data_IF_326086496257
#
_entry.id   IF_326086496257
#
_cell.length_a   1.000
_cell.length_b   1.000
_cell.length_c   1.000
_cell.angle_alpha   90.00
_cell.angle_beta   90.00
_cell.angle_gamma   90.00
#
_symmetry.space_group_name_H-M   'P 1'
#
loop_
_entity.id
_entity.type
_entity.pdbx_description
1 polymer ?
#
# COMPACT_ATOMS: atom_id res chain seq x y z
N UNK A 1 0.10 -11.27 12.04
CA UNK A 1 0.65 -9.62 12.70
C UNK A 1 2.02 -9.51 12.19
N UNK A 2 2.16 -8.28 11.86
CA UNK A 2 3.77 -7.98 11.20
C UNK A 2 4.30 -7.98 12.42
N UNK A 3 5.69 -8.18 12.18
CA UNK A 3 6.42 -8.30 13.29
C UNK A 3 7.92 -7.07 13.55
N UNK A 4 7.66 -6.47 14.45
CA UNK A 4 8.21 -5.35 14.73
C UNK A 4 9.46 -5.23 15.69
N UNK A 5 9.79 -7.19 15.84
CA UNK A 5 11.07 -7.13 16.65
C UNK A 5 12.40 -6.67 15.90
N UNK A 6 12.41 -5.45 15.97
CA UNK A 6 13.82 -4.55 15.26
C UNK A 6 14.90 -4.85 16.06
N UNK A 7 16.19 -5.29 16.10
CA UNK A 7 17.68 -4.99 17.00
C UNK A 7 18.25 -3.57 16.35
N UNK A 8 18.07 -2.91 17.08
CA UNK A 8 18.58 -1.50 16.92
C UNK A 8 19.95 -1.63 17.41
N UNK A 9 20.85 -2.48 17.72
CA UNK A 9 22.54 -2.56 17.43
C UNK A 9 22.93 -2.93 16.45
N UNK A 10 22.40 -3.56 15.54
CA UNK A 10 22.26 -4.35 14.11
C UNK A 10 23.45 -3.34 13.37
N UNK A 11 24.70 -3.22 12.96
CA UNK A 11 24.99 -3.09 11.54
C UNK A 11 23.61 -2.29 10.64
N UNK A 12 24.28 -1.29 9.87
CA UNK A 12 23.58 -0.81 9.12
C UNK A 12 23.63 -1.30 7.37
N UNK A 13 22.35 -2.35 7.12
CA UNK A 13 22.82 -3.38 6.02
C UNK A 13 22.55 -2.42 4.44
N UNK A 14 23.24 -3.65 3.80
CA UNK A 14 23.21 -2.54 2.20
C UNK A 14 21.90 -3.12 1.25
N UNK A 15 21.00 -2.90 0.96
CA UNK A 15 19.84 -2.90 0.65
C UNK A 15 19.98 -2.37 -0.85
N UNK A 16 20.10 -3.61 -1.85
CA UNK A 16 19.56 -2.88 -3.32
C UNK A 16 18.51 -2.07 -3.79
N UNK A 17 18.71 -0.62 -3.81
CA UNK A 17 17.12 -0.29 -4.40
C UNK A 17 16.55 -1.00 -5.38
N UNK A 18 15.28 -1.05 -5.36
CA UNK A 18 14.65 -1.34 -6.89
C UNK A 18 14.42 -0.53 -7.70
N UNK A 19 14.13 0.88 -7.34
CA UNK A 19 14.53 1.22 -8.26
C UNK A 19 15.32 3.03 -7.60
N UNK A 20 15.86 4.22 -8.96
CA UNK A 20 16.72 4.98 -8.08
C UNK A 20 15.75 6.23 -9.18
N UNK A 21 15.37 7.21 -8.71
CA UNK A 21 14.73 8.43 -9.20
C UNK A 21 15.88 10.22 -8.86
N UNK A 22 16.19 10.13 -10.27
CA UNK A 22 16.85 12.16 -10.00
C UNK A 22 16.20 12.98 -10.66
N UNK A 23 14.72 13.00 -11.04
CA UNK A 23 14.18 14.17 -11.54
C UNK A 23 13.54 13.41 -12.79
N UNK A 24 12.34 14.23 -13.73
CA UNK A 24 11.57 13.42 -14.62
C UNK A 24 12.47 13.37 -16.12
N UNK A 25 13.16 14.89 -16.36
CA UNK A 25 14.19 14.98 -17.57
C UNK A 25 15.75 13.97 -17.18
N UNK A 26 15.66 13.55 -16.21
CA UNK A 26 17.13 12.81 -15.84
C UNK A 26 16.80 11.17 -16.44
N UNK A 27 15.70 10.57 -16.07
CA UNK A 27 15.26 9.25 -16.13
C UNK A 27 14.90 8.58 -17.68
N UNK A 28 14.35 9.81 -18.62
CA UNK A 28 14.47 9.16 -19.97
C UNK A 28 15.61 9.31 -20.83
N UNK A 29 16.21 7.79 -20.51
CA UNK A 29 16.80 6.60 -21.75
C UNK A 29 17.95 6.46 -21.41
N UNK A 30 18.09 5.11 -21.35
CA UNK A 30 19.02 3.83 -22.06
C UNK A 30 19.75 3.83 -20.48
N UNK A 31 20.23 2.50 -20.69
CA UNK A 31 22.16 2.19 -20.16
C UNK A 31 22.73 2.99 -20.28
N UNK A 32 23.61 3.65 -19.19
CA UNK A 32 24.47 4.74 -19.95
C UNK A 32 25.81 4.03 -20.68
N UNK A 33 25.76 5.29 -21.52
CA UNK A 33 26.75 5.03 -22.80
C UNK A 33 27.97 5.05 -22.11
N UNK A 34 29.33 4.18 -22.19
CA UNK A 34 30.46 4.37 -21.31
C UNK A 34 31.06 6.11 -20.84
N UNK A 35 30.66 7.08 -22.42
CA UNK A 35 31.60 8.32 -22.87
C UNK A 35 30.27 9.12 -22.03
N UNK A 36 29.59 9.24 -21.13
CA UNK A 36 29.09 10.44 -20.35
C UNK A 36 29.46 10.63 -19.06
N UNK A 37 30.27 11.43 -18.81
CA UNK A 37 31.10 12.20 -17.52
C UNK A 37 30.11 12.68 -16.61
N UNK A 38 29.04 12.65 -16.90
CA UNK A 38 28.15 12.74 -15.36
C UNK A 38 28.09 11.76 -14.63
N UNK A 39 28.58 12.33 -13.44
CA UNK A 39 28.60 11.81 -11.87
C UNK A 39 27.22 10.97 -11.31
N UNK A 40 26.63 9.75 -11.36
CA UNK A 40 25.54 9.60 -11.00
C UNK A 40 25.07 10.40 -9.64
N UNK A 41 23.63 11.34 -9.73
CA UNK A 41 23.51 11.80 -8.34
C UNK A 41 24.03 11.31 -7.17
N UNK A 42 24.51 12.06 -5.83
CA UNK A 42 23.88 11.14 -4.81
C UNK A 42 22.82 11.02 -4.42
N UNK A 43 22.49 9.82 -3.50
CA UNK A 43 21.33 9.62 -3.17
C UNK A 43 21.17 9.80 -1.73
N UNK A 44 20.03 10.90 -1.42
CA UNK A 44 19.99 11.72 -0.53
C UNK A 44 18.62 11.46 0.28
N UNK A 45 18.20 10.26 -0.03
CA UNK A 45 16.47 10.01 0.37
C UNK A 45 16.56 8.35 -0.09
N UNK A 46 16.36 7.63 0.59
CA UNK A 46 15.90 6.16 0.63
C UNK A 46 14.16 6.01 1.24
N UNK A 47 13.27 5.13 0.42
CA UNK A 47 12.24 4.82 0.88
C UNK A 47 11.70 3.91 0.85
N UNK A 48 11.48 3.12 1.71
CA UNK A 48 10.58 1.58 2.19
C UNK A 48 9.14 1.47 1.70
N UNK A 49 8.58 0.83 0.74
CA UNK A 49 7.45 0.24 0.58
C UNK A 49 7.12 -0.98 -0.42
N UNK A 50 5.96 -1.11 -0.61
CA UNK A 50 5.67 -2.41 -1.31
C UNK A 50 4.77 -2.10 -2.50
N UNK A 51 3.51 -1.90 -2.81
CA UNK A 51 2.84 -1.58 -3.72
C UNK A 51 2.70 -0.20 -3.81
N UNK A 52 2.64 0.87 -3.23
CA UNK A 52 2.88 2.30 -4.36
C UNK A 52 4.11 2.49 -4.86
N UNK A 53 5.42 1.46 -4.55
CA UNK A 53 6.48 1.57 -5.65
C UNK A 53 5.99 1.03 -6.38
N UNK A 54 5.40 -0.19 -6.69
CA UNK A 54 5.34 -1.26 -7.85
C UNK A 54 4.01 -0.42 -8.80
N UNK A 55 3.25 0.41 -8.08
CA UNK A 55 2.37 0.86 -8.83
C UNK A 55 2.87 2.16 -10.06
N UNK A 56 4.26 2.71 -9.52
CA UNK A 56 4.87 3.87 -10.22
C UNK A 56 4.72 5.51 -9.24
N UNK A 57 3.94 5.00 -8.19
CA UNK A 57 3.68 6.08 -7.28
C UNK A 57 4.97 6.85 -6.90
N UNK A 58 5.72 6.32 -6.18
CA UNK A 58 6.56 6.72 -6.05
C UNK A 58 7.65 7.36 -6.75
N UNK A 59 7.94 6.64 -8.18
CA UNK A 59 8.64 7.64 -9.14
C UNK A 59 8.13 8.82 -9.14
N UNK A 60 6.27 8.99 -9.27
CA UNK A 60 6.04 10.08 -9.82
C UNK A 60 6.42 11.23 -8.60
N UNK A 61 5.87 10.89 -7.35
CA UNK A 61 6.48 11.62 -5.79
C UNK A 61 7.85 11.55 -5.91
N UNK A 62 9.06 10.87 -5.87
CA UNK A 62 10.42 11.25 -5.84
C UNK A 62 11.11 12.20 -6.95
N UNK A 63 10.47 12.22 -8.42
CA UNK A 63 10.89 13.06 -9.43
C UNK A 63 10.06 14.16 -9.46
N UNK A 64 8.86 14.37 -9.11
CA UNK A 64 8.19 15.92 -8.75
C UNK A 64 9.08 16.11 -7.53
N UNK A 65 9.35 15.64 -6.30
CA UNK A 65 9.57 16.46 -5.14
C UNK A 65 11.34 16.30 -5.51
N UNK A 66 12.23 16.26 -5.99
CA UNK A 66 14.03 16.38 -6.65
C UNK A 66 13.83 17.93 -7.57
N UNK A 67 12.96 17.33 -8.73
CA UNK A 67 12.35 19.11 -9.09
C UNK A 67 11.88 20.28 -8.14
N UNK A 68 11.08 20.26 -7.07
CA UNK A 68 10.84 20.94 -6.28
C UNK A 68 11.71 21.46 -5.47
N UNK A 69 12.99 20.65 -5.06
CA UNK A 69 13.67 20.96 -3.93
C UNK A 69 14.72 21.74 -4.65
N UNK A 70 15.55 21.41 -5.96
CA UNK A 70 16.43 22.01 -6.60
C UNK A 70 15.50 23.76 -6.70
N UNK A 71 14.65 23.70 -7.41
CA UNK A 71 13.90 24.79 -7.95
C UNK A 71 14.22 25.67 -7.04
N UNK A 72 13.32 25.29 -5.45
CA UNK A 72 13.16 26.08 -4.38
C UNK A 72 14.02 26.48 -3.58
N UNK A 73 15.49 25.51 -3.68
CA UNK A 73 16.69 26.05 -2.95
C UNK A 73 18.11 26.20 -3.80
N UNK A 74 18.09 25.81 -4.87
CA UNK A 74 18.86 26.17 -6.16
C UNK A 74 20.11 24.80 -5.58
N UNK A 75 19.94 23.64 -4.99
CA UNK A 75 20.92 22.43 -4.25
C UNK A 75 20.90 22.06 -5.62
N UNK A 76 22.52 21.51 -5.53
CA UNK A 76 22.71 20.28 -6.47
C UNK A 76 21.62 19.04 -6.38
N UNK A 77 21.62 18.54 -7.65
CA UNK A 77 20.74 17.58 -8.08
C UNK A 77 21.08 16.69 -6.77
N UNK A 78 20.16 15.60 -6.52
CA UNK A 78 20.38 14.37 -5.71
C UNK A 78 19.16 13.25 -6.38
N UNK A 79 19.55 12.05 -5.55
CA UNK A 79 18.62 11.17 -6.31
C UNK A 79 18.05 10.23 -4.60
N UNK A 80 16.74 9.69 -4.98
CA UNK A 80 15.58 9.04 -4.02
C UNK A 80 15.91 7.93 -4.42
N UNK A 81 16.14 6.65 -3.94
CA UNK A 81 16.11 5.52 -3.74
C UNK A 81 14.86 4.44 -3.20
N UNK A 82 14.16 4.20 -4.19
CA UNK A 82 12.86 3.18 -3.49
C UNK A 82 13.54 1.53 -3.42
N UNK A 83 13.61 1.32 -1.80
CA UNK A 83 13.42 -0.27 -1.30
C UNK A 83 12.23 -0.44 -1.42
N UNK A 84 11.74 -1.83 -2.01
CA UNK A 84 11.01 -2.99 -1.95
C UNK A 84 10.87 -3.08 -0.91
N UNK A 85 9.59 -3.70 0.30
CA UNK A 85 9.81 -4.23 1.27
C UNK A 85 8.03 -4.05 1.64
N UNK A 86 7.69 -5.11 2.19
CA UNK A 86 6.49 -5.04 3.05
C UNK A 86 6.49 -4.41 4.30
N UNK A 87 5.16 -4.35 5.06
CA UNK A 87 5.06 -3.87 6.52
C UNK A 87 6.07 -4.05 7.13
N UNK A 88 6.37 -5.29 7.50
CA UNK A 88 7.64 -5.47 8.38
C UNK A 88 8.78 -5.34 7.94
N UNK A 89 9.01 -5.48 7.08
CA UNK A 89 10.39 -5.55 6.17
C UNK A 89 10.44 -3.69 6.37
N UNK A 90 9.57 -2.73 5.80
CA UNK A 90 9.71 -1.34 6.15
C UNK A 90 10.10 -0.95 7.77
N UNK A 91 9.55 -1.52 8.92
CA UNK A 91 9.68 -0.97 9.69
C UNK A 91 11.54 -2.09 10.19
N UNK A 92 11.82 -3.06 9.82
CA UNK A 92 13.22 -3.07 9.91
C UNK A 92 14.13 -2.30 9.54
N UNK A 93 13.86 -1.90 8.12
CA UNK A 93 14.92 -0.88 7.67
C UNK A 93 14.85 0.12 8.15
N UNK A 94 13.69 0.79 9.03
CA UNK A 94 13.85 2.02 9.39
C UNK A 94 14.76 1.81 10.78
N UNK A 95 14.23 0.74 11.48
CA UNK A 95 15.32 0.17 12.93
C UNK A 95 16.25 0.21 12.56
N UNK A 96 16.71 -0.64 11.36
CA UNK A 96 18.28 -1.05 11.09
C UNK A 96 18.83 0.23 10.10
N UNK A 97 18.27 1.38 10.25
CA UNK A 97 18.82 2.84 9.04
C UNK A 97 19.26 2.47 7.67
N UNK A 98 18.66 1.48 7.16
CA UNK A 98 18.62 1.19 5.77
C UNK A 98 17.75 1.91 4.75
N UNK A 99 16.82 2.11 5.52
CA UNK A 99 15.51 3.26 5.12
C UNK A 99 15.80 4.35 6.06
N UNK A 100 15.56 5.99 5.26
CA UNK A 100 15.32 7.20 5.81
C UNK A 100 13.72 7.60 6.14
N UNK A 101 12.91 6.97 5.64
CA UNK A 101 11.66 7.00 5.26
C UNK A 101 11.02 5.59 4.64
N UNK A 102 9.39 5.40 5.63
CA UNK A 102 8.89 4.49 5.23
C UNK A 102 7.22 4.74 4.85
N UNK A 103 6.76 4.35 3.58
CA UNK A 103 4.87 4.25 3.73
C UNK A 103 4.32 2.71 4.10
N UNK A 104 3.60 2.56 4.95
CA UNK A 104 2.63 1.79 5.91
C UNK A 104 1.33 1.74 5.07
N UNK A 105 0.58 0.72 5.87
CA UNK A 105 -0.78 0.71 5.72
C UNK A 105 -1.66 0.09 7.31
N UNK A 106 -0.47 -0.17 8.24
CA UNK A 106 -1.38 -0.61 9.60
C UNK A 106 -1.19 -0.15 10.59
N UNK A 107 -2.25 0.87 10.81
CA UNK A 107 -1.88 1.77 12.32
C UNK A 107 -2.09 1.38 13.64
N UNK A 108 -2.16 0.18 14.47
CA UNK A 108 -1.43 -0.22 14.89
C UNK A 108 -0.14 -0.78 15.10
N UNK A 109 0.42 -1.24 13.91
CA UNK A 109 2.05 -1.56 13.99
C UNK A 109 2.77 0.02 13.76
N UNK A 110 1.94 1.08 13.28
CA UNK A 110 2.76 2.56 13.36
C UNK A 110 2.66 3.09 14.35
N UNK A 111 2.03 2.93 15.18
CA UNK A 111 1.86 3.51 16.44
C UNK A 111 2.98 2.57 17.15
N UNK A 112 2.80 1.26 17.27
CA UNK A 112 4.28 0.55 17.82
C UNK A 112 5.48 0.70 17.61
N UNK A 113 5.48 1.44 16.14
CA UNK A 113 6.99 1.98 15.58
C UNK A 113 7.16 2.76 16.21
N UNK A 114 6.26 3.72 16.66
CA UNK A 114 6.70 5.31 17.27
C UNK A 114 7.08 5.09 18.77
N UNK A 115 6.29 4.29 19.13
CA UNK A 115 6.59 3.68 20.76
C UNK A 115 7.47 3.05 21.28
N UNK A 116 8.38 2.58 19.86
CA UNK A 116 9.69 1.76 20.38
C UNK A 116 11.03 2.08 19.71
N UNK A 117 10.62 3.23 19.53
CA UNK A 117 11.14 4.76 18.77
C UNK A 117 12.08 4.21 17.56
N UNK A 118 11.69 3.44 16.71
CA UNK A 118 11.91 2.97 15.28
C UNK A 118 11.66 3.93 14.40
N UNK A 119 10.38 4.76 14.47
CA UNK A 119 10.29 5.91 13.97
C UNK A 119 9.70 7.32 15.01
N UNK A 120 9.93 8.18 14.47
CA UNK A 120 9.61 9.83 15.14
C UNK A 120 8.37 10.33 14.76
N UNK A 121 8.22 10.41 12.91
CA UNK A 121 6.86 11.05 12.74
C UNK A 121 5.93 9.95 12.26
N UNK A 122 4.85 10.37 12.03
CA UNK A 122 3.59 9.52 11.49
C UNK A 122 2.86 10.45 10.80
N UNK A 123 2.73 10.55 9.37
CA UNK A 123 1.51 11.19 9.07
C UNK A 123 0.79 10.74 7.58
N UNK A 124 -0.31 10.78 7.56
CA UNK A 124 -1.77 10.48 6.77
C UNK A 124 -1.42 10.98 5.32
N UNK A 125 -0.78 9.89 4.09
CA UNK A 125 -0.26 10.62 3.03
C UNK A 125 -1.38 9.71 1.97
N UNK A 126 -1.83 9.43 2.06
CA UNK A 126 -3.10 8.98 0.76
C UNK A 126 -4.02 7.74 1.45
N UNK A 127 -5.15 7.50 0.97
CA UNK A 127 -6.58 6.46 0.65
C UNK A 127 -6.14 5.76 -0.39
N UNK A 128 -5.79 4.34 -0.16
CA UNK A 128 -5.69 3.40 -1.47
C UNK A 128 -6.92 2.55 -0.80
N UNK A 129 -7.83 1.59 -1.43
CA UNK A 129 -8.79 0.77 -1.51
C UNK A 129 -8.68 -0.85 -1.62
N UNK A 130 -9.26 -1.53 -0.41
CA UNK A 130 -9.59 -2.75 -0.89
C UNK A 130 -10.52 -3.05 -1.79
N UNK A 131 -10.18 -4.39 -2.67
CA UNK A 131 -11.43 -4.88 -3.62
C UNK A 131 -11.60 -6.54 -2.98
N UNK A 132 -12.72 -6.85 -2.69
CA UNK A 132 -13.46 -8.39 -3.00
C UNK A 132 -13.67 -8.79 -4.19
N UNK A 133 -12.61 -9.41 -4.87
CA UNK A 133 -12.91 -10.15 -6.16
C UNK A 133 -12.87 -11.24 -6.32
N UNK A 134 -13.86 -11.74 -7.37
CA UNK A 134 -13.59 -13.40 -7.85
C UNK A 134 -14.58 -14.07 -8.62
N UNK A 135 -14.24 -14.93 -9.17
CA UNK A 135 -15.08 -15.18 -10.59
C UNK A 135 -16.14 -14.90 -10.94
N UNK A 136 -16.73 -14.60 -12.31
CA UNK A 136 -17.66 -13.48 -12.91
C UNK A 136 -18.74 -14.71 -12.62
N UNK A 137 -18.59 -15.96 -12.92
CA UNK A 137 -19.67 -17.23 -13.08
C UNK A 137 -20.42 -17.20 -11.09
N UNK A 138 -19.68 -16.54 -9.92
CA UNK A 138 -20.05 -16.20 -9.01
C UNK A 138 -20.65 -17.28 -8.24
N UNK A 139 -20.04 -18.53 -8.14
CA UNK A 139 -20.44 -19.68 -7.74
C UNK A 139 -20.78 -19.48 -5.96
N UNK A 140 -20.41 -18.60 -5.39
CA UNK A 140 -20.61 -18.51 -4.22
C UNK A 140 -22.03 -17.19 -3.55
N UNK A 141 -22.43 -17.24 -4.66
CA UNK A 141 -23.77 -16.66 -5.02
C UNK A 141 -23.56 -15.00 -4.66
N UNK A 142 -22.66 -14.53 -4.02
CA UNK A 142 -22.86 -12.82 -3.78
C UNK A 142 -23.36 -12.02 -4.33
N UNK A 143 -23.59 -10.91 -3.90
CA UNK A 143 -24.51 -9.82 -4.57
C UNK A 143 -23.74 -8.86 -4.72
N UNK A 144 -23.74 -8.40 -6.47
CA UNK A 144 -22.73 -7.38 -7.11
C UNK A 144 -22.28 -6.00 -6.03
N UNK A 145 -21.26 -5.40 -6.67
CA UNK A 145 -21.23 -3.86 -5.86
C UNK A 145 -21.92 -3.21 -6.37
N UNK A 146 -22.15 -2.41 -4.99
CA UNK A 146 -23.73 -1.43 -5.50
C UNK A 146 -25.24 -2.07 -5.45
N UNK A 147 -25.30 -3.44 -5.33
CA UNK A 147 -26.48 -4.38 -6.01
C UNK A 147 -27.00 -4.54 -4.42
N UNK A 148 -26.73 -4.25 -3.42
CA UNK A 148 -27.31 -4.16 -2.01
C UNK A 148 -27.08 -3.35 -1.28
N UNK A 149 -27.51 -3.42 0.25
CA UNK A 149 -26.37 -3.12 1.47
C UNK A 149 -25.73 -3.71 2.24
N UNK A 150 -25.17 -4.94 1.36
CA UNK A 150 -24.09 -5.88 1.95
C UNK A 150 -22.75 -5.17 2.45
N UNK A 151 -22.58 -5.67 3.96
CA UNK A 151 -21.04 -4.99 4.52
C UNK A 151 -20.56 -6.20 4.23
N UNK A 152 -19.14 -6.08 3.89
CA UNK A 152 -17.71 -6.77 3.59
C UNK A 152 -17.95 -7.84 5.09
N UNK A 153 -18.61 -7.73 5.53
CA UNK A 153 -18.75 -8.80 6.53
C UNK A 153 -19.60 -9.85 6.85
N UNK A 154 -20.55 -9.41 6.07
CA UNK A 154 -21.85 -10.22 5.13
C UNK A 154 -21.39 -10.85 4.08
N UNK A 155 -20.62 -10.02 3.19
CA UNK A 155 -20.12 -10.94 2.63
C UNK A 155 -18.77 -12.04 2.30
N UNK A 156 -17.85 -11.96 3.71
CA UNK A 156 -17.51 -12.72 3.98
C UNK A 156 -18.08 -13.95 4.79
N UNK A 157 -19.04 -13.72 5.25
CA UNK A 157 -20.21 -14.49 6.26
C UNK A 157 -20.75 -15.64 5.16
N UNK A 158 -21.11 -15.16 4.09
CA UNK A 158 -21.92 -15.47 2.94
C UNK A 158 -20.98 -16.64 2.11
N UNK A 159 -19.48 -16.27 1.51
CA UNK A 159 -18.53 -16.58 1.05
C UNK A 159 -18.48 -18.17 1.96
N UNK A 160 -17.73 -17.30 3.43
CA UNK A 160 -17.88 -18.67 4.16
C UNK A 160 -18.75 -20.13 3.93
N UNK A 161 -20.04 -19.70 3.95
CA UNK A 161 -20.86 -20.56 4.23
C UNK A 161 -21.28 -21.30 2.91
N UNK A 162 -20.58 -20.97 1.69
CA UNK A 162 -20.40 -21.38 -0.06
C UNK A 162 -19.47 -22.38 0.46
N UNK A 163 -18.04 -21.68 0.70
CA UNK A 163 -17.07 -22.81 0.80
C UNK A 163 -17.12 -24.18 1.66
N UNK A 164 -17.95 -23.74 2.65
CA UNK A 164 -18.42 -25.09 3.44
C UNK A 164 -19.14 -26.19 2.79
N UNK A 165 -20.35 -25.74 2.21
CA UNK A 165 -21.62 -26.31 1.38
C UNK A 165 -20.51 -26.91 0.10
N UNK A 166 -19.84 -25.96 -0.57
CA UNK A 166 -19.07 -26.43 -1.47
C UNK A 166 -17.48 -26.30 -1.83
N UNK A 167 -16.53 -26.94 -1.40
CA UNK A 167 -15.36 -27.47 -1.48
C UNK A 167 -14.42 -26.69 -2.36
N UNK A 168 -15.11 -26.86 -3.74
CA UNK A 168 -14.92 -26.22 -5.18
C UNK A 168 -14.76 -24.75 -5.21
N UNK A 169 -15.64 -23.92 -4.46
CA UNK A 169 -15.56 -22.84 -3.99
C UNK A 169 -14.22 -22.50 -2.77
N UNK A 170 -13.39 -21.16 -3.35
CA UNK A 170 -12.48 -20.93 -2.57
C UNK A 170 -12.07 -19.55 -2.39
N UNK A 171 -11.10 -19.20 -1.38
CA UNK A 171 -10.68 -18.13 -1.17
C UNK A 171 -9.34 -18.33 -1.13
N UNK A 172 -8.40 -17.39 -1.82
CA UNK A 172 -7.12 -16.75 -2.09
C UNK A 172 -6.62 -16.18 -1.20
N UNK A 173 -5.67 -16.62 -0.17
CA UNK A 173 -4.80 -15.75 0.47
C UNK A 173 -3.30 -15.73 0.01
N UNK A 174 -2.63 -14.76 -0.16
CA UNK A 174 -1.26 -14.34 0.17
C UNK A 174 -0.24 -14.97 1.06
N UNK A 175 -0.94 -15.26 2.57
CA UNK A 175 -0.69 -15.51 3.55
C UNK A 175 0.85 -15.41 3.93
N UNK A 176 0.85 -14.05 3.12
CA UNK A 176 2.69 -13.63 3.10
C UNK A 176 3.08 -12.42 4.54
N UNK A 177 1.90 -12.14 5.07
CA UNK A 177 2.47 -11.17 6.40
C UNK A 177 2.59 -9.54 5.75
N UNK A 178 1.82 -9.45 4.48
CA UNK A 178 1.62 -8.28 4.06
C UNK A 178 0.12 -7.56 4.34
N UNK A 179 0.09 -6.45 3.98
CA UNK A 179 -1.22 -5.29 4.32
C UNK A 179 -2.33 -6.21 3.60
N UNK A 180 -2.31 -7.10 2.75
CA UNK A 180 -3.33 -7.95 2.04
C UNK A 180 -4.23 -8.80 3.50
N UNK A 181 -3.18 -9.80 3.33
CA UNK A 181 -3.17 -11.17 4.35
C UNK A 181 -3.43 -10.27 5.54
N UNK A 182 -2.97 -9.31 6.38
CA UNK A 182 -3.46 -8.56 7.12
C UNK A 182 -4.79 -8.28 7.26
N UNK A 183 -5.12 -7.58 6.71
CA UNK A 183 -6.10 -6.85 6.04
C UNK A 183 -7.57 -8.32 5.87
N UNK A 184 -7.40 -8.90 4.85
CA UNK A 184 -8.47 -10.62 5.09
C UNK A 184 -8.60 -11.28 6.17
N UNK A 185 -7.28 -11.31 7.19
CA UNK A 185 -7.35 -12.47 8.36
C UNK A 185 -8.16 -11.38 9.35
N UNK A 186 -8.02 -10.09 9.40
CA UNK A 186 -9.00 -9.28 10.25
C UNK A 186 -10.36 -9.24 9.87
N UNK A 187 -10.74 -9.42 8.29
CA UNK A 187 -12.34 -9.69 8.64
C UNK A 187 -12.86 -11.45 8.51
N UNK A 188 -12.18 -12.27 8.32
CA UNK A 188 -12.13 -13.42 8.64
C UNK A 188 -12.27 -13.44 10.25
N UNK A 189 -11.50 -13.39 10.92
CA UNK A 189 -12.02 -13.17 12.78
C UNK A 189 -12.74 -12.18 12.99
N UNK A 190 -13.16 -11.22 12.17
CA UNK A 190 -13.80 -10.40 12.97
C UNK A 190 -15.61 -11.07 12.34
N UNK A 191 -15.93 -11.92 11.53
CA UNK A 191 -17.05 -12.64 11.53
C UNK A 191 -16.65 -14.45 12.36
N UNK A 192 -15.94 -14.29 13.06
CA UNK A 192 -15.31 -15.61 13.98
C UNK A 192 -14.92 -16.64 13.78
N UNK A 193 -14.21 -16.77 12.23
CA UNK A 193 -13.73 -17.30 11.62
C UNK A 193 -12.11 -17.52 11.55
N UNK A 194 -11.60 -18.90 11.37
CA UNK A 194 -10.11 -18.67 11.74
C UNK A 194 -9.36 -19.50 10.44
N UNK A 195 -9.54 -19.63 9.50
CA UNK A 195 -9.48 -20.60 8.31
C UNK A 195 -8.46 -21.62 8.35
N UNK A 196 -7.16 -20.84 8.91
CA UNK A 196 -5.45 -21.33 8.85
C UNK A 196 -5.83 -21.62 10.30
N UNK A 197 -6.40 -22.11 11.30
CA UNK A 197 -6.39 -22.73 12.61
C UNK A 197 -6.21 -23.97 12.42
N UNK A 198 -6.34 -24.79 13.03
CA UNK A 198 -7.03 -26.22 13.19
C UNK A 198 -8.40 -26.75 14.07
N UNK A 199 -9.28 -27.47 12.73
CA UNK A 199 -8.47 -27.86 12.18
C UNK A 199 -8.58 -27.01 10.28
N UNK A 200 -7.91 -27.09 9.22
CA UNK A 200 -7.20 -26.48 8.89
C UNK A 200 -8.19 -26.36 7.85
N UNK A 201 -8.93 -25.35 7.48
CA UNK A 201 -10.12 -24.76 6.20
C UNK A 201 -9.68 -25.09 4.55
N UNK A 202 -9.44 -26.27 4.22
CA UNK A 202 -8.85 -26.85 2.59
C UNK A 202 -9.31 -25.77 1.46
N UNK A 203 -10.44 -25.10 1.57
CA UNK A 203 -10.84 -24.21 0.73
C UNK A 203 -10.15 -22.60 1.09
N UNK A 204 -9.46 -22.47 1.78
CA UNK A 204 -8.74 -20.88 1.94
C UNK A 204 -7.28 -21.29 1.46
N UNK A 205 -7.08 -21.38 0.38
CA UNK A 205 -5.78 -21.39 0.00
C UNK A 205 -4.97 -20.79 -0.44
N UNK A 206 -3.76 -21.07 0.51
CA UNK A 206 -2.53 -20.12 0.75
C UNK A 206 -1.73 -20.59 -0.25
N UNK A 207 -1.30 -18.89 -1.17
CA UNK A 207 -0.95 -18.94 -2.32
C UNK A 207 0.48 -17.73 -2.34
N UNK A 208 1.45 -18.39 -1.72
CA UNK A 208 2.40 -16.98 -0.92
C UNK A 208 3.32 -16.37 -2.31
N UNK A 209 2.65 -15.21 -2.84
CA UNK A 209 3.09 -14.83 -3.64
C UNK A 209 2.92 -12.95 -3.90
N UNK A 210 3.72 -12.15 -4.86
CA UNK A 210 2.89 -10.82 -4.93
C UNK A 210 2.17 -10.71 -5.81
N UNK A 211 1.47 -9.12 -5.41
CA UNK A 211 -0.26 -8.82 -5.66
C UNK A 211 -0.64 -9.39 -6.89
N UNK A 212 0.58 -9.27 -8.22
CA UNK A 212 -0.32 -9.57 -9.64
C UNK A 212 -0.19 -10.65 -9.51
N UNK A 213 0.91 -11.72 -9.49
CA UNK A 213 0.83 -13.25 -9.49
C UNK A 213 -0.28 -13.62 -8.41
N UNK A 214 -0.44 -13.74 -7.65
CA UNK A 214 -1.84 -13.92 -6.74
C UNK A 214 -3.15 -13.70 -7.52
N UNK A 215 -3.45 -12.54 -7.66
CA UNK A 215 -4.96 -12.19 -8.80
C UNK A 215 -4.50 -12.75 -10.03
N UNK A 216 -3.96 -13.30 -10.48
CA UNK A 216 -3.86 -13.97 -12.03
C UNK A 216 -3.90 -15.53 -11.12
N UNK A 217 -3.50 -15.75 -10.36
CA UNK A 217 -3.48 -16.97 -9.55
C UNK A 217 -4.99 -17.51 -9.61
N UNK A 218 -5.69 -16.43 -8.51
CA UNK A 218 -7.12 -16.46 -8.22
C UNK A 218 -8.44 -15.86 -9.45
N UNK A 219 -7.66 -15.85 -10.92
CA UNK A 219 -8.60 -16.38 -12.14
C UNK A 219 -8.44 -16.64 -12.37
N UNK A 220 -7.09 -17.59 -12.47
CA UNK A 220 -6.81 -18.45 -13.47
C UNK A 220 -8.02 -20.25 -12.90
N UNK A 221 -7.82 -19.94 -11.19
CA UNK A 221 -8.49 -21.15 -10.51
C UNK A 221 -10.02 -20.91 -10.40
N UNK A 222 -10.27 -19.61 -10.34
CA UNK A 222 -11.91 -18.88 -10.29
C UNK A 222 -12.06 -19.05 -8.96
N UNK A 223 -11.06 -18.56 -8.06
CA UNK A 223 -10.96 -18.51 -6.88
C UNK A 223 -11.73 -16.65 -6.45
N UNK A 224 -11.96 -16.94 -5.41
CA UNK A 224 -12.39 -15.18 -4.53
C UNK A 224 -11.02 -14.94 -3.74
N UNK A 225 -10.76 -13.27 -3.75
CA UNK A 225 -9.45 -12.90 -3.04
C UNK A 225 -9.69 -11.31 -2.85
N UNK A 226 -8.85 -11.04 -1.78
CA UNK A 226 -8.67 -9.64 -1.78
C UNK A 226 -7.41 -8.76 -2.24
N UNK A 227 -7.97 -7.96 -3.13
CA UNK A 227 -6.71 -7.18 -3.60
C UNK A 227 -6.78 -5.79 -3.50
N UNK A 228 -5.81 -4.76 -3.77
CA UNK A 228 -6.03 -3.55 -3.83
C UNK A 228 -6.41 -2.71 -5.41
N UNK A 229 -6.93 -1.36 -5.24
CA UNK A 229 -7.19 -1.20 -6.75
C UNK A 229 -6.56 -0.33 -7.59
N UNK A 230 -5.28 -0.34 -6.72
CA UNK A 230 -3.60 -0.44 -7.69
C UNK A 230 -3.34 -1.98 -8.79
N UNK A 231 -3.04 -3.08 -7.97
CA UNK A 231 -2.87 -4.33 -8.46
C UNK A 231 -4.18 -3.96 -9.19
N UNK A 232 -5.67 -3.81 -8.97
CA UNK A 232 -7.19 -4.11 -10.14
C UNK A 232 -6.59 -3.47 -11.18
N UNK A 233 -6.16 -1.94 -11.22
CA UNK A 233 -6.06 -1.10 -12.52
C UNK A 233 -4.75 -1.37 -13.18
N UNK A 234 -4.43 -2.19 -12.50
CA UNK A 234 -2.52 -2.81 -13.37
C UNK A 234 -2.47 -3.73 -14.40
N UNK A 235 -3.39 -4.67 -13.52
CA UNK A 235 -3.09 -5.62 -14.30
C UNK A 235 -4.13 -5.65 -15.68
N UNK A 236 -3.62 -6.91 -16.40
CA UNK A 236 -3.89 -7.32 -17.89
C UNK A 236 -5.51 -7.41 -17.83
N UNK A 237 -6.21 -7.10 -19.11
CA UNK A 237 -7.49 -6.38 -18.94
C UNK A 237 -8.04 -7.85 -19.12
N UNK A 238 -7.47 -9.20 -19.98
CA UNK A 238 -8.02 -10.15 -19.97
C UNK A 238 -8.47 -10.78 -18.49
N UNK A 239 -7.68 -10.48 -17.50
CA UNK A 239 -7.96 -10.98 -16.46
C UNK A 239 -9.29 -10.17 -15.53
N UNK A 240 -9.17 -8.91 -15.60
CA UNK A 240 -10.57 -8.08 -15.23
C UNK A 240 -11.65 -8.78 -16.00
N UNK A 241 -11.42 -9.18 -17.14
CA UNK A 241 -12.79 -9.55 -17.94
C UNK A 241 -13.50 -10.60 -17.48
N UNK A 242 -12.16 -11.44 -16.72
CA UNK A 242 -12.82 -13.08 -16.14
C UNK A 242 -13.22 -12.73 -14.37
N UNK A 243 -13.05 -11.75 -13.81
CA UNK A 243 -13.56 -11.53 -12.54
C UNK A 243 -14.85 -10.60 -12.36
N UNK A 244 -15.39 -10.56 -11.28
CA UNK A 244 -15.82 -9.42 -10.94
C UNK A 244 -15.66 -8.79 -9.36
N UNK A 245 -15.58 -7.28 -9.21
CA UNK A 245 -15.67 -7.13 -7.66
C UNK A 245 -17.30 -7.24 -7.42
N UNK A 246 -17.08 -7.79 -6.33
CA UNK A 246 -18.22 -7.88 -5.12
C UNK A 246 -18.19 -6.94 -4.30
N UNK A 247 -17.29 -6.30 -3.83
CA UNK A 247 -17.06 -5.12 -2.98
C UNK A 247 -15.95 -3.90 -3.08
N UNK A 248 -16.47 -3.15 -3.57
CA UNK A 248 -15.04 -1.87 -3.37
C UNK A 248 -15.34 -1.24 -2.01
N UNK A 249 -14.01 -0.57 -1.76
CA UNK A 249 -13.95 0.22 -0.38
C UNK A 249 -14.44 1.83 -1.01
N UNK A 250 -14.53 2.85 -0.35
CA UNK A 250 -15.12 3.84 0.06
C UNK A 250 -14.06 4.86 0.54
N UNK A 251 -14.31 5.99 0.47
CA UNK A 251 -13.50 7.09 1.07
C UNK A 251 -14.14 6.81 2.69
N UNK A 252 -15.16 6.82 3.21
CA UNK A 252 -16.05 6.65 4.42
C UNK A 252 -14.56 5.98 5.42
N UNK A 253 -14.73 7.12 6.48
CA UNK A 253 -13.52 6.59 7.88
C UNK A 253 -13.97 5.30 8.19
N UNK A 254 -14.52 5.09 8.15
CA UNK A 254 -15.16 3.60 8.87
C UNK A 254 -15.38 2.15 7.63
N UNK A 255 -15.16 2.84 6.91
CA UNK A 255 -15.57 1.62 5.75
C UNK A 255 -14.16 0.73 6.11
N UNK A 256 -14.43 -0.76 6.04
CA UNK A 256 -13.54 -1.72 6.35
C UNK A 256 -12.11 -1.86 5.90
N UNK A 257 -12.42 -1.41 4.30
CA UNK A 257 -11.86 -1.67 3.15
C UNK A 257 -11.02 -0.71 2.59
N UNK A 258 -11.36 0.65 3.57
CA UNK A 258 -10.24 1.67 3.68
C UNK A 258 -8.82 0.61 3.51
N UNK A 259 -8.10 1.56 2.89
CA UNK A 259 -6.34 0.94 3.09
C UNK A 259 -5.46 2.41 3.40
N UNK A 260 -5.38 3.25 4.75
CA UNK A 260 -5.05 4.60 4.88
C UNK A 260 -3.07 4.34 4.48
N UNK A 261 -2.48 4.56 3.50
CA UNK A 261 -1.51 5.11 3.91
C UNK A 261 -0.48 5.77 5.16
N UNK A 262 0.18 5.50 5.51
CA UNK A 262 0.97 6.87 5.97
C UNK A 262 2.73 6.97 6.05
N UNK A 263 3.11 7.88 5.66
CA UNK A 263 4.79 7.94 6.06
C UNK A 263 4.96 8.13 7.14
N UNK A 264 6.11 7.47 7.61
CA UNK A 264 6.89 7.30 8.60
C UNK A 264 8.16 7.46 8.32
N UNK A 265 9.04 8.35 9.24
CA UNK A 265 10.25 9.26 9.35
C UNK A 265 11.03 8.12 9.95
N UNK A 266 11.92 7.47 9.66
CA UNK A 266 13.01 6.96 10.97
C UNK A 266 13.66 7.84 12.03
N UNK A 267 14.45 7.06 13.09
CA UNK A 267 15.20 8.07 14.23
C UNK A 267 16.48 8.23 13.78
N UNK A 268 17.18 6.92 12.91
CA UNK A 268 17.99 6.96 12.67
C UNK A 268 18.83 6.58 11.43
N UNK A 269 17.70 7.20 10.42
CA UNK A 269 18.58 7.27 8.75
C UNK A 269 19.22 8.40 8.34
N UNK A 270 19.85 8.15 7.71
CA UNK A 270 21.14 9.24 6.94
C UNK A 270 20.90 10.61 7.17
N UNK A 271 19.72 10.40 6.37
CA UNK A 271 19.14 11.58 5.60
C UNK A 271 17.70 11.39 6.33
N UNK A 272 17.69 12.14 7.69
CA UNK A 272 16.12 12.44 8.30
C UNK A 272 16.15 13.70 7.74
N UNK A 273 16.66 14.50 7.94
CA UNK A 273 16.28 15.86 7.42
C UNK A 273 15.62 15.72 6.07
N UNK A 274 16.28 15.51 5.13
CA UNK A 274 15.59 15.07 3.90
C UNK A 274 14.05 13.84 3.28
N UNK A 275 14.08 13.62 4.67
CA UNK A 275 13.04 12.56 5.29
C UNK A 275 11.80 13.73 5.63
N UNK A 276 12.08 14.11 6.52
CA UNK A 276 11.43 15.36 6.93
C UNK A 276 10.20 16.35 5.98
N UNK A 277 11.43 16.58 5.21
CA UNK A 277 10.98 17.93 4.14
C UNK A 277 10.21 17.03 3.20
N UNK A 278 10.13 15.61 2.78
CA UNK A 278 9.85 15.24 1.83
C UNK A 278 7.94 14.89 2.55
N UNK A 279 8.59 14.69 3.55
CA UNK A 279 7.22 13.78 4.54
C UNK A 279 5.96 15.60 4.54
N UNK A 280 6.93 16.71 4.56
CA UNK A 280 6.12 17.78 4.89
C UNK A 280 5.82 18.28 3.29
N UNK A 281 6.18 18.06 2.03
CA UNK A 281 6.19 17.89 1.26
C UNK A 281 5.01 16.77 0.61
N UNK A 282 4.93 15.88 1.01
CA UNK A 282 4.08 14.88 0.43
C UNK A 282 2.79 15.54 1.03
N UNK A 283 2.56 15.87 2.26
CA UNK A 283 1.21 15.87 2.80
C UNK A 283 0.82 17.64 1.89
N UNK A 284 1.44 18.46 1.87
CA UNK A 284 1.51 19.65 1.10
C UNK A 284 0.11 19.38 0.15
N UNK A 285 -1.01 20.12 -0.10
CA UNK A 285 -1.84 20.44 -1.15
C UNK A 285 -1.12 20.90 -2.51
N UNK A 286 0.08 21.80 -2.64
CA UNK A 286 0.54 21.78 -3.53
C UNK A 286 1.37 21.75 -3.84
N UNK A 287 1.84 20.37 -3.38
CA UNK A 287 2.97 19.64 -2.93
C UNK A 287 2.67 18.00 -3.54
N UNK A 288 3.03 17.17 -3.00
CA UNK A 288 3.00 15.31 -2.96
C UNK A 288 1.11 15.24 -3.42
N UNK A 289 0.34 15.95 -2.27
CA UNK A 289 -1.24 15.48 -2.83
C UNK A 289 -1.55 15.82 -3.67
N UNK A 290 -1.31 16.53 -4.46
CA UNK A 290 -1.44 17.12 -6.07
C UNK A 290 -1.13 16.04 -7.01
N UNK A 291 0.13 15.19 -6.39
CA UNK A 291 0.59 14.76 -7.61
C UNK A 291 -0.06 13.14 -7.20
N UNK A 292 -0.66 12.51 -6.02
CA UNK A 292 -1.16 11.72 -5.68
C UNK A 292 -2.49 12.00 -6.06
N UNK A 293 -3.34 12.80 -6.38
CA UNK A 293 -4.60 12.86 -6.79
C UNK A 293 -4.66 12.85 -7.69
N UNK A 294 -3.68 13.33 -8.93
CA UNK A 294 -3.59 13.33 -10.12
C UNK A 294 -3.11 11.90 -10.61
N UNK A 295 -2.79 11.15 -10.02
CA UNK A 295 -2.13 9.91 -10.61
C UNK A 295 -2.57 8.93 -10.85
N UNK A 296 -2.44 8.57 -11.95
CA UNK A 296 -3.12 7.80 -12.82
C UNK A 296 -2.82 6.68 -13.71
N UNK A 297 -3.09 5.26 -13.40
CA UNK A 297 -2.47 3.93 -14.33
C UNK A 297 -4.01 3.66 -15.24
N UNK A 298 -3.40 3.71 -16.43
CA UNK A 298 -4.63 3.14 -17.64
C UNK A 298 -5.55 4.04 -17.38
N UNK A 299 -5.67 5.29 -17.37
CA UNK A 299 -6.40 6.67 -17.37
C UNK A 299 -7.80 6.68 -16.31
N UNK A 300 -7.15 6.09 -14.89
CA UNK A 300 -7.82 6.31 -13.66
C UNK A 300 -7.09 6.24 -12.97
N UNK A 301 -7.95 7.59 -12.00
CA UNK A 301 -7.45 7.90 -10.46
C UNK A 301 -6.99 6.35 -9.38
N UNK A 302 -5.81 6.42 -9.63
CA UNK A 302 -5.37 5.32 -8.40
C UNK A 302 -5.99 5.30 -7.07
N UNK A 303 -5.21 6.62 -6.36
CA UNK A 303 -5.67 7.12 -4.88
C UNK A 303 -6.65 8.06 -4.87
N UNK A 304 -6.64 8.08 -3.42
CA UNK A 304 -7.33 9.47 -2.94
C UNK A 304 -6.65 10.46 -1.77
N UNK A 305 -6.40 11.63 -2.26
CA UNK A 305 -5.33 12.32 -0.88
C UNK A 305 -5.93 12.51 -0.24
N UNK A 306 -4.99 12.77 1.25
CA UNK A 306 -5.13 12.42 2.41
C UNK A 306 -6.15 12.79 3.06
N UNK A 307 -7.11 12.87 4.00
CA UNK A 307 -8.76 14.03 4.59
C UNK A 307 -8.05 15.18 5.02
N UNK A 308 -8.67 16.40 4.65
CA UNK A 308 -8.09 17.74 4.79
C UNK A 308 -8.49 17.85 6.07
N UNK A 309 -7.60 18.12 6.94
CA UNK A 309 -7.94 18.83 8.50
C UNK A 309 -8.85 19.54 8.81
N UNK A 310 -8.97 20.49 7.50
CA UNK A 310 -10.43 21.18 7.37
C UNK A 310 -11.49 21.26 6.66
N UNK A 311 -11.55 20.21 6.70
CA UNK A 311 -13.01 19.12 6.47
C UNK A 311 -13.96 18.22 7.32
N UNK A 312 -12.12 17.62 8.21
CA UNK A 312 -12.78 16.82 8.96
C UNK A 312 -13.31 17.75 10.58
N UNK A 313 -12.82 18.79 10.59
CA UNK A 313 -13.51 19.72 11.70
C UNK A 313 -14.83 19.81 11.44
N UNK A 314 -15.18 20.43 10.37
CA UNK A 314 -16.29 20.31 10.30
C UNK A 314 -17.55 19.21 10.21
N UNK A 315 -17.05 17.87 9.72
CA UNK A 315 -18.09 16.98 10.01
C UNK A 315 -18.13 16.71 11.51
N UNK A 316 -17.33 16.49 12.04
CA UNK A 316 -16.94 16.82 13.30
C UNK A 316 -17.72 18.11 14.65
N UNK A 317 -18.15 18.38 13.99
CA UNK A 317 -19.17 19.78 14.71
C UNK A 317 -20.61 19.81 14.10
N UNK A 318 -20.65 19.05 13.06
CA UNK A 318 -21.87 18.94 12.63
C UNK A 318 -22.60 17.90 13.30
N UNK A 319 -21.90 16.50 13.67
CA UNK A 319 -22.53 15.30 14.30
C UNK A 319 -22.12 15.83 16.23
N UNK A 320 -21.88 17.04 16.42
CA UNK A 320 -22.19 17.29 17.80
C UNK A 320 -23.37 18.31 18.08
N UNK A 321 -23.96 18.70 16.89
CA UNK A 321 -24.83 19.64 17.43
C UNK A 321 -26.21 18.87 16.64
N UNK A 322 -26.29 17.54 16.71
CA UNK A 322 -27.56 16.74 16.55
C UNK A 322 -27.51 14.92 17.32
N UNK A 323 -27.18 16.12 18.39
CA UNK A 323 -26.77 14.99 19.74
C UNK A 323 -27.53 15.76 21.04
#
# INVERSE_FOLDING_TARGET
MASTKVDLTSPEPYITPAEIYSGTSFNTGGNPSPDSSSSTPPIALRIATGGAGQSGLIRALANKFVEFEIDKTGCSRFSIAWLLSDTSASFNYLGSRAADCSITYHKTAEEIALKQGIAERREYAWRDHWLLVGPKQNPAGLPLDNTDDSTIFDLFGQLFMACVENPTIRFLSRYDKSAANIKESSIWTAIGQTPWAHPYSSWYHRYIEFPFAALRAACALGEYTLTDKGTWLSIEEEIRDKMSIFKASTDAPDDPLLNPAHILVGTRGKNIAMAHKFADWMIAEDGGQKVIEEFEVNGAILYTGAPNSSKVMKANSVNRNSS
#
